data_IF_983179256126
#
_entry.id   IF_983179256126
#
_cell.length_a   1.000
_cell.length_b   1.000
_cell.length_c   1.000
_cell.angle_alpha   90.00
_cell.angle_beta   90.00
_cell.angle_gamma   90.00
#
_symmetry.space_group_name_H-M   'P 1'
#
loop_
_entity.id
_entity.type
_entity.pdbx_description
1 polymer ?
#
# COMPACT_ATOMS: atom_id res chain seq x y z
N UNK A 1 -7.90 14.89 -5.43
CA UNK A 1 -7.08 14.94 -3.82
C UNK A 1 -8.03 15.28 -2.92
N UNK A 2 -8.86 16.31 -2.68
CA UNK A 2 -9.69 16.13 -1.99
C UNK A 2 -10.28 15.32 -1.44
N UNK A 3 -11.29 14.47 -1.96
CA UNK A 3 -11.70 12.70 -2.01
C UNK A 3 -11.35 11.98 -1.64
N UNK A 4 -9.87 11.87 -1.80
CA UNK A 4 -8.78 10.84 -1.67
C UNK A 4 -8.89 10.85 -0.80
N UNK A 5 -8.33 12.92 0.09
CA UNK A 5 -7.84 12.88 1.87
C UNK A 5 -9.39 12.32 2.64
N UNK A 6 -10.20 12.71 2.13
CA UNK A 6 -11.47 12.87 3.10
C UNK A 6 -12.18 11.31 3.13
N UNK A 7 -12.02 10.52 2.45
CA UNK A 7 -12.19 8.63 1.73
C UNK A 7 -11.03 8.54 2.95
N UNK A 8 -9.80 8.44 3.04
CA UNK A 8 -8.59 8.23 3.82
C UNK A 8 -8.66 8.54 5.68
N UNK A 9 -9.39 9.82 5.83
CA UNK A 9 -9.95 10.57 7.01
C UNK A 9 -11.32 9.35 7.54
N UNK A 10 -11.75 9.10 6.69
CA UNK A 10 -13.15 8.54 7.35
C UNK A 10 -13.27 6.99 7.87
N UNK A 11 -11.47 6.86 6.57
CA UNK A 11 -11.50 5.24 7.06
C UNK A 11 -10.76 4.93 8.39
N UNK A 12 -9.97 5.91 8.24
CA UNK A 12 -8.74 5.80 9.82
C UNK A 12 -9.81 6.53 11.11
N UNK A 13 -10.65 7.19 10.89
CA UNK A 13 -11.66 7.02 12.16
C UNK A 13 -12.53 6.01 12.47
N UNK A 14 -12.90 5.30 11.45
CA UNK A 14 -13.61 4.11 11.75
C UNK A 14 -13.33 3.31 12.21
N UNK A 15 -14.31 3.02 13.68
CA UNK A 15 -14.02 1.89 14.77
C UNK A 15 -13.57 0.76 14.35
N UNK A 16 -14.15 0.28 12.65
CA UNK A 16 -13.45 -1.00 12.47
C UNK A 16 -12.32 -0.94 11.87
N UNK A 17 -11.91 0.24 11.31
CA UNK A 17 -10.34 -0.16 10.99
C UNK A 17 -9.20 0.25 12.55
N UNK A 18 -9.60 0.41 13.60
CA UNK A 18 -9.31 0.84 14.84
C UNK A 18 -9.06 -0.12 15.64
N UNK A 19 -10.15 -1.15 15.41
CA UNK A 19 -10.06 -2.80 16.38
C UNK A 19 -8.94 -3.61 15.52
N UNK A 20 -8.23 -4.45 16.77
CA UNK A 20 -7.04 -4.96 16.18
C UNK A 20 -7.59 -6.40 15.42
N UNK A 21 -8.31 -6.76 16.30
CA UNK A 21 -8.99 -8.28 15.28
C UNK A 21 -10.20 -8.05 15.05
N UNK A 22 -10.01 -6.91 13.89
CA UNK A 22 -11.31 -7.28 13.06
C UNK A 22 -11.28 -7.61 12.16
N UNK A 23 -12.38 -8.73 11.87
CA UNK A 23 -12.79 -10.14 10.80
C UNK A 23 -12.79 -9.48 9.43
N UNK A 24 -13.81 -8.09 9.61
CA UNK A 24 -13.60 -7.04 8.24
C UNK A 24 -12.43 -7.50 7.61
N UNK A 25 -11.65 -8.00 6.44
CA UNK A 25 -11.24 -7.82 5.61
C UNK A 25 -10.88 -6.26 4.52
N UNK A 26 -11.97 -6.12 4.42
CA UNK A 26 -13.01 -5.15 3.29
C UNK A 26 -12.04 -3.87 4.22
N UNK A 27 -11.91 -3.26 4.74
CA UNK A 27 -11.77 -1.95 5.26
C UNK A 27 -10.15 -1.94 5.13
N UNK A 28 -9.26 -2.48 5.22
CA UNK A 28 -7.99 -2.85 4.99
C UNK A 28 -7.99 -2.82 3.71
N UNK A 29 -8.43 -3.50 3.21
CA UNK A 29 -8.78 -3.73 1.64
C UNK A 29 -8.42 -1.96 1.06
N UNK A 30 -9.73 -1.54 1.50
CA UNK A 30 -10.27 -0.17 0.75
C UNK A 30 -9.30 1.15 0.99
N UNK A 31 -8.78 0.66 2.27
CA UNK A 31 -7.80 1.38 2.94
C UNK A 31 -6.12 1.60 2.31
N UNK A 32 -5.85 0.40 1.92
CA UNK A 32 -4.61 0.02 1.05
C UNK A 32 -5.24 0.46 -0.71
N UNK A 33 -6.29 0.30 -0.97
CA UNK A 33 -6.48 1.32 -2.41
C UNK A 33 -6.41 2.43 -2.23
N UNK A 34 -6.89 2.86 -1.18
CA UNK A 34 -7.23 4.70 -1.46
C UNK A 34 -5.99 5.40 -0.99
N UNK A 35 -4.93 4.48 -0.41
CA UNK A 35 -3.87 5.25 0.28
C UNK A 35 -3.04 5.06 -1.07
N UNK A 36 -3.15 4.12 -1.74
CA UNK A 36 -2.07 3.74 -3.13
C UNK A 36 -2.55 5.13 -3.84
N UNK A 37 -4.05 4.95 -4.38
CA UNK A 37 -4.37 6.24 -4.89
C UNK A 37 -3.22 7.44 -4.55
N UNK A 38 -3.02 8.28 -3.09
CA UNK A 38 -2.81 9.05 -2.48
C UNK A 38 -1.62 8.88 -3.25
N UNK A 39 -0.74 8.15 -3.05
CA UNK A 39 0.18 7.66 -3.66
C UNK A 39 1.09 8.38 -5.43
N UNK A 40 0.04 7.52 -5.66
CA UNK A 40 0.19 7.74 -6.99
C UNK A 40 0.01 9.06 -7.67
N UNK A 41 -1.35 10.16 -6.93
CA UNK A 41 -1.05 11.41 -6.81
C UNK A 41 0.23 12.52 -6.50
N UNK A 42 0.83 11.66 -5.50
CA UNK A 42 2.18 12.33 -5.07
C UNK A 42 3.05 12.01 -6.45
N UNK A 43 2.96 10.89 -6.80
CA UNK A 43 4.27 10.32 -7.60
C UNK A 43 4.03 11.49 -8.89
N UNK A 44 2.85 11.87 -9.40
CA UNK A 44 2.60 12.85 -10.51
C UNK A 44 2.84 14.12 -10.30
N UNK A 45 3.79 14.79 -9.27
CA UNK A 45 3.54 16.06 -9.14
C UNK A 45 1.90 16.46 -8.45
N UNK A 46 2.27 17.04 -6.88
CA UNK A 46 0.81 17.87 -6.92
C UNK A 46 0.63 19.19 -7.09
N UNK A 47 0.20 19.97 -6.99
CA UNK A 47 0.17 21.07 -6.71
C UNK A 47 0.47 22.20 -5.57
N UNK A 48 1.03 23.11 -5.46
CA UNK A 48 1.35 23.81 -3.96
C UNK A 48 0.20 23.19 -2.75
N UNK A 49 -1.37 23.58 -2.73
CA UNK A 49 -2.02 23.31 -1.98
C UNK A 49 -2.63 22.58 -1.69
N UNK A 50 -2.47 21.24 -2.80
CA UNK A 50 -2.54 19.82 -2.87
C UNK A 50 -1.81 19.17 -1.75
N UNK A 51 -0.06 19.63 -2.04
CA UNK A 51 0.66 19.09 -1.26
C UNK A 51 0.60 19.73 0.38
N UNK A 52 0.20 21.20 0.24
CA UNK A 52 -0.15 20.81 1.64
C UNK A 52 -1.32 20.46 2.68
N UNK A 53 -2.13 20.40 1.70
CA UNK A 53 -3.42 19.21 2.30
C UNK A 53 -3.03 18.03 2.77
N UNK A 54 -1.87 17.23 1.59
CA UNK A 54 -1.91 15.88 2.39
C UNK A 54 -0.36 15.76 3.05
N UNK A 55 0.44 17.03 3.10
CA UNK A 55 1.10 17.13 4.45
C UNK A 55 0.47 17.12 6.23
N UNK A 56 -0.17 17.94 5.91
CA UNK A 56 -1.07 18.50 7.05
C UNK A 56 -2.04 17.00 7.52
N UNK A 57 -2.40 16.57 6.09
CA UNK A 57 -3.01 14.90 6.51
C UNK A 57 -2.42 13.72 7.29
N UNK A 58 -1.28 13.98 6.36
CA UNK A 58 -0.37 13.00 6.86
C UNK A 58 0.00 13.41 8.75
N UNK A 59 0.56 14.68 8.61
CA UNK A 59 0.78 15.03 10.02
C UNK A 59 -0.47 15.04 11.36
N UNK A 60 -1.50 14.89 11.41
CA UNK A 60 -2.60 14.95 11.90
C UNK A 60 -3.53 13.67 11.62
N UNK A 61 -2.76 12.51 11.02
CA UNK A 61 -3.67 11.12 10.69
C UNK A 61 -2.08 10.12 11.67
N UNK A 62 -1.06 10.35 11.46
CA UNK A 62 -0.06 10.00 12.38
C UNK A 62 -0.13 9.54 13.79
N UNK A 63 -0.82 10.33 14.62
CA UNK A 63 -1.10 9.48 16.03
C UNK A 63 -1.97 7.95 15.78
N UNK A 64 -2.75 8.48 14.91
CA UNK A 64 -4.17 6.97 14.85
C UNK A 64 -3.51 6.30 14.13
N UNK A 65 -2.83 6.62 12.98
CA UNK A 65 -2.37 5.54 12.23
C UNK A 65 -1.15 4.43 12.77
N UNK A 66 -0.47 5.26 13.94
CA UNK A 66 0.84 4.56 14.66
C UNK A 66 -0.15 3.99 15.57
N UNK A 67 -1.18 3.41 16.03
CA UNK A 67 -2.09 1.99 16.75
C UNK A 67 -2.16 1.25 16.03
N UNK A 68 -2.12 1.41 14.39
CA UNK A 68 -2.64 0.30 13.51
C UNK A 68 -2.03 -0.22 12.48
N UNK A 69 -1.35 0.36 12.69
CA UNK A 69 0.44 -0.22 11.35
C UNK A 69 0.39 -1.54 11.07
N UNK A 70 0.95 -2.12 13.08
CA UNK A 70 1.34 -3.34 12.58
C UNK A 70 0.03 -4.42 12.62
N UNK A 71 -0.99 -3.89 12.51
CA UNK A 71 -2.38 -4.97 12.31
C UNK A 71 -2.52 -4.84 11.32
N UNK A 72 -2.52 -3.65 10.19
CA UNK A 72 -2.34 -3.33 9.28
C UNK A 72 -1.07 -4.07 8.22
N UNK A 73 -0.45 -3.94 8.46
CA UNK A 73 0.93 -4.77 8.16
C UNK A 73 0.83 -6.25 8.11
N UNK A 74 0.24 -6.43 8.68
CA UNK A 74 -0.13 -8.29 8.82
C UNK A 74 -1.03 -8.66 8.18
N UNK A 75 -2.21 -7.82 8.29
CA UNK A 75 -3.38 -8.23 7.32
C UNK A 75 -3.05 -7.63 5.86
N UNK A 76 -2.04 -7.10 5.27
CA UNK A 76 -1.83 -6.77 3.57
C UNK A 76 -0.60 -8.09 3.81
N UNK A 77 0.27 -8.43 4.36
CA UNK A 77 0.68 -9.22 4.34
C UNK A 77 0.15 -10.68 3.85
N UNK A 78 -0.48 -11.15 4.80
CA UNK A 78 -2.09 -12.41 4.78
C UNK A 78 -2.60 -11.91 3.69
N UNK A 79 -3.17 -11.29 2.89
CA UNK A 79 -4.02 -11.16 1.72
C UNK A 79 -2.93 -11.23 0.36
N UNK A 80 -1.60 -10.53 0.33
CA UNK A 80 -0.64 -11.02 -0.14
C UNK A 80 -0.51 -12.35 -0.52
N UNK A 81 0.12 -13.00 0.62
CA UNK A 81 0.33 -14.70 0.95
C UNK A 81 -0.66 -15.64 -0.11
N UNK A 82 -2.09 -15.47 0.70
CA UNK A 82 -3.53 -15.76 0.32
C UNK A 82 -3.76 -16.11 -1.36
N UNK A 83 -2.86 -14.62 -2.03
CA UNK A 83 -3.09 -14.24 -3.54
C UNK A 83 -1.93 -15.64 -3.74
N UNK A 84 -0.80 -15.39 -3.51
CA UNK A 84 0.37 -15.93 -3.98
C UNK A 84 0.62 -17.39 -3.97
N UNK A 85 -0.16 -17.69 -2.63
CA UNK A 85 -0.36 -19.41 -2.58
C UNK A 85 -1.83 -20.17 -3.03
N UNK A 86 -2.84 -19.26 -4.03
CA UNK A 86 -3.26 -19.64 -4.45
C UNK A 86 -3.21 -19.96 -6.20
N UNK A 87 -4.44 -20.49 -6.66
CA UNK A 87 -4.37 -20.47 -8.23
C UNK A 87 -4.68 -19.11 -8.83
N UNK A 88 -3.61 -18.43 -9.75
CA UNK A 88 -3.39 -17.31 -10.05
C UNK A 88 -4.84 -17.19 -11.20
N UNK A 89 -5.32 -16.02 -11.30
CA UNK A 89 -6.66 -15.26 -11.75
C UNK A 89 -6.06 -13.99 -12.14
N UNK A 90 -6.81 -13.15 -13.16
CA UNK A 90 -6.39 -12.01 -14.20
C UNK A 90 -6.30 -11.07 -13.06
N UNK A 91 -5.54 -10.33 -13.05
CA UNK A 91 -5.47 -9.28 -12.54
C UNK A 91 -4.57 -9.28 -11.14
N UNK A 92 -4.77 -10.48 -10.84
CA UNK A 92 -3.98 -10.74 -9.40
C UNK A 92 -2.75 -9.94 -9.06
N UNK A 93 -1.64 -10.46 -9.90
CA UNK A 93 -0.45 -9.84 -10.28
C UNK A 93 -0.40 -8.41 -9.45
N UNK A 94 -1.04 -7.60 -10.11
CA UNK A 94 -1.53 -6.24 -10.61
C UNK A 94 -2.07 -5.63 -8.75
N UNK A 95 -2.89 -6.55 -8.20
CA UNK A 95 -3.39 -6.36 -7.11
C UNK A 95 -1.85 -7.16 -6.06
N UNK A 96 -1.40 -7.41 -6.21
CA UNK A 96 -0.11 -7.97 -5.44
C UNK A 96 0.81 -6.79 -5.42
N UNK A 97 1.03 -6.00 -6.44
CA UNK A 97 2.02 -4.98 -6.88
C UNK A 97 1.38 -3.47 -6.28
N UNK A 98 0.11 -3.18 -5.99
CA UNK A 98 -0.48 -2.09 -5.52
C UNK A 98 -0.19 -2.38 -3.82
N UNK A 99 -0.58 -3.89 -3.46
CA UNK A 99 -0.63 -4.05 -2.31
C UNK A 99 1.02 -3.63 -1.68
N UNK A 100 1.73 -4.54 -1.95
CA UNK A 100 2.99 -3.86 -1.80
C UNK A 100 3.21 -2.70 -1.95
N UNK A 101 3.27 -1.91 -2.41
CA UNK A 101 3.38 -0.95 -2.90
C UNK A 101 2.45 0.49 -2.41
N UNK A 102 1.28 -0.12 -1.26
CA UNK A 102 0.84 0.49 -0.36
C UNK A 102 1.53 0.50 0.70
N UNK A 103 2.69 -0.83 1.31
CA UNK A 103 3.16 -0.85 2.46
C UNK A 103 4.16 0.29 2.01
N UNK A 104 5.36 0.71 1.04
CA UNK A 104 6.49 1.12 0.58
C UNK A 104 5.69 2.71 0.59
N UNK A 105 4.93 3.01 -0.07
CA UNK A 105 4.24 4.11 0.28
C UNK A 105 3.62 5.17 1.61
N UNK A 106 3.23 3.67 2.72
CA UNK A 106 3.42 4.36 4.17
C UNK A 106 4.22 4.51 4.33
N UNK A 107 5.24 3.79 4.21
CA UNK A 107 7.23 3.73 4.67
C UNK A 107 7.37 5.12 4.29
N UNK A 108 7.67 5.61 2.80
CA UNK A 108 8.00 6.65 2.59
C UNK A 108 7.30 8.13 3.00
N UNK A 109 5.75 7.64 3.10
CA UNK A 109 5.02 9.25 3.46
C UNK A 109 5.05 9.24 4.99
N UNK A 110 5.24 8.36 5.85
CA UNK A 110 4.90 8.37 7.01
C UNK A 110 6.28 8.43 7.87
N UNK A 111 7.39 8.47 6.99
CA UNK A 111 8.65 8.14 8.07
C UNK A 111 9.04 9.68 8.68
N UNK A 112 8.48 10.96 8.14
CA UNK A 112 8.88 12.00 8.76
C UNK A 112 7.98 12.10 9.95
N UNK A 113 7.14 11.14 10.62
CA UNK A 113 6.38 11.44 11.42
C UNK A 113 6.17 10.04 12.19
N UNK A 114 6.32 9.18 11.66
CA UNK A 114 6.06 7.83 12.53
C UNK A 114 7.20 6.64 12.07
N UNK A 115 7.65 6.02 13.35
CA UNK A 115 8.98 5.01 12.85
C UNK A 115 8.39 3.51 12.41
N UNK A 116 7.99 3.96 10.99
CA UNK A 116 6.84 2.78 10.27
C UNK A 116 7.75 1.97 9.79
N UNK A 117 9.08 1.43 9.99
CA UNK A 117 9.94 0.36 9.65
C UNK A 117 9.93 -0.29 10.27
N UNK A 118 10.35 0.02 11.72
CA UNK A 118 9.58 -0.94 12.74
C UNK A 118 8.36 -1.54 13.42
N UNK A 119 7.18 -0.14 12.79
CA UNK A 119 6.19 -0.92 12.95
C UNK A 119 5.45 -1.89 11.84
N UNK A 120 6.06 -1.78 10.69
CA UNK A 120 5.90 -2.65 9.16
C UNK A 120 7.19 -3.15 8.80
N UNK A 121 7.80 -3.91 9.68
CA UNK A 121 9.17 -4.51 8.77
C UNK A 121 8.87 -5.40 8.15
N UNK A 122 10.17 -5.21 7.05
CA UNK A 122 9.86 -6.62 6.05
C UNK A 122 9.32 -7.62 6.01
N UNK A 123 9.21 -8.49 5.59
CA UNK A 123 8.52 -9.67 5.27
C UNK A 123 9.32 -10.88 4.44
N UNK A 124 10.67 -10.99 4.69
CA UNK A 124 11.61 -11.59 3.16
C UNK A 124 11.34 -12.75 3.18
N UNK A 125 10.22 -13.69 3.17
CA UNK A 125 10.17 -14.72 3.27
C UNK A 125 8.62 -14.39 2.54
N UNK A 126 7.96 -13.52 2.77
CA UNK A 126 6.74 -13.15 1.89
C UNK A 126 7.67 -12.30 0.18
N UNK A 127 8.78 -11.59 0.48
CA UNK A 127 8.92 -10.99 -0.88
C UNK A 127 9.47 -12.10 -1.45
N UNK A 128 10.25 -12.88 -1.24
CA UNK A 128 10.55 -14.47 -1.83
C UNK A 128 9.68 -15.16 -2.80
N UNK A 129 8.65 -15.35 -1.68
CA UNK A 129 7.04 -16.07 -2.38
C UNK A 129 6.71 -15.00 -3.50
N UNK A 130 7.03 -13.73 -3.49
CA UNK A 130 5.79 -13.20 -4.63
C UNK A 130 6.80 -12.86 -5.60
N UNK A 131 8.73 -12.82 -5.06
CA UNK A 131 9.56 -13.57 -6.34
C UNK A 131 9.36 -14.29 -7.30
N UNK A 132 9.37 -15.67 -6.49
CA UNK A 132 9.11 -17.08 -7.03
C UNK A 132 7.89 -16.67 -8.12
N UNK A 133 6.64 -16.29 -7.73
CA UNK A 133 5.79 -16.07 -8.47
C UNK A 133 5.62 -15.54 -9.47
N UNK A 134 6.00 -13.93 -9.59
CA UNK A 134 6.47 -13.13 -10.24
C UNK A 134 7.10 -13.80 -11.95
N UNK A 135 8.12 -14.99 -11.61
CA UNK A 135 8.94 -15.10 -12.53
C UNK A 135 7.89 -16.07 -14.04
N UNK A 136 6.82 -16.47 -13.06
CA UNK A 136 5.76 -17.23 -14.33
C UNK A 136 4.80 -16.37 -14.49
N UNK A 137 4.07 -15.76 -13.34
CA UNK A 137 2.94 -15.08 -13.69
C UNK A 137 2.75 -13.43 -13.61
N UNK A 138 4.08 -12.98 -13.37
CA UNK A 138 4.35 -11.64 -13.10
C UNK A 138 4.27 -10.82 -14.30
N UNK A 139 4.25 -11.12 -15.31
CA UNK A 139 4.04 -10.79 -16.99
C UNK A 139 3.32 -9.08 -16.81
N UNK A 140 3.53 -7.98 -17.01
CA UNK A 140 2.25 -6.75 -16.99
C UNK A 140 2.48 -6.42 -18.30
N UNK A 141 1.58 -6.00 -18.90
CA UNK A 141 1.40 -5.56 -20.41
C UNK A 141 2.25 -3.60 -20.18
N UNK A 142 3.00 -3.75 -21.36
CA UNK A 142 4.00 -2.07 -21.57
C UNK A 142 2.71 -1.05 -21.07
N UNK A 143 2.57 0.22 -20.37
CA UNK A 143 1.72 1.01 -20.09
C UNK A 143 1.02 0.82 -18.45
N UNK A 144 0.83 -0.28 -18.16
CA UNK A 144 0.19 -0.74 -17.22
C UNK A 144 1.00 -0.44 -15.62
N UNK A 145 2.30 -0.47 -16.19
CA UNK A 145 3.41 0.09 -14.54
C UNK A 145 3.49 1.66 -14.87
N UNK A 146 3.01 1.73 -13.49
CA UNK A 146 2.62 3.85 -13.29
C UNK A 146 3.96 3.82 -13.49
N UNK A 147 4.22 5.29 -14.26
CA UNK A 147 4.68 6.38 -14.89
C UNK A 147 5.79 6.53 -13.14
N UNK A 148 7.03 6.51 -12.73
CA UNK A 148 7.73 6.87 -12.39
C UNK A 148 7.78 6.34 -11.05
N UNK A 149 7.47 5.09 -10.71
CA UNK A 149 7.58 4.71 -9.74
C UNK A 149 9.05 4.17 -9.04
N UNK A 150 9.82 4.38 -7.87
CA UNK A 150 11.18 4.34 -7.43
C UNK A 150 11.47 2.54 -7.47
N UNK A 151 12.65 2.62 -8.01
CA UNK A 151 13.35 1.17 -8.05
C UNK A 151 13.29 -0.23 -6.92
N UNK A 152 13.20 0.51 -5.63
CA UNK A 152 12.51 -0.44 -4.75
C UNK A 152 11.48 -0.72 -4.89
N UNK A 153 10.31 -0.71 -5.68
CA UNK A 153 9.21 -0.98 -5.75
C UNK A 153 9.59 -2.42 -6.84
N UNK A 154 10.52 -3.21 -7.15
CA UNK A 154 10.84 -4.20 -8.50
C UNK A 154 9.97 -5.07 -8.55
N UNK A 155 8.83 -5.46 -7.57
CA UNK A 155 7.73 -6.23 -8.56
C UNK A 155 7.21 -6.01 -9.96
N UNK A 156 7.14 -4.52 -9.97
CA UNK A 156 6.70 -3.65 -11.19
C UNK A 156 7.66 -4.03 -12.26
N UNK A 157 8.60 -4.32 -12.61
CA UNK A 157 9.56 -4.28 -13.29
C UNK A 157 10.79 -5.40 -13.14
N UNK A 158 10.03 -6.29 -12.66
CA UNK A 158 11.58 -7.22 -12.62
C UNK A 158 11.05 -8.39 -13.85
N UNK A 159 9.99 -8.49 -14.07
CA UNK A 159 9.10 -9.42 -15.40
C UNK A 159 8.71 -8.72 -16.56
N UNK A 160 8.50 -7.09 -16.69
CA UNK A 160 8.35 -6.95 -17.74
C UNK A 160 9.03 -6.98 -18.91
N UNK A 161 8.54 -7.29 -20.35
CA UNK A 161 9.11 -7.54 -20.95
C UNK A 161 10.01 -6.63 -22.17
#
# INVERSE_FOLDING_TARGET
>A
MTSTLQHLSTIIASEEFQKPQNLYVGIHRDFSAVFYELYILKRNGLKEDDEKAMIHFLETSAPILQAVLSPLNFNISRQIEKIVSATFYEKEWLSICKLRSSIQALKELYSPYLPVDVLMPQDEELDELISERGKIEGFVEPGITPSNFPDNHWWWWKFSL
#
